data_IF_432428288835
#
_entry.id   IF_432428288835
#
_cell.length_a   1.000
_cell.length_b   1.000
_cell.length_c   1.000
_cell.angle_alpha   90.00
_cell.angle_beta   90.00
_cell.angle_gamma   90.00
#
_symmetry.space_group_name_H-M   'P 1'
#
loop_
_entity.id
_entity.type
_entity.pdbx_description
1 polymer ?
#
# COMPACT_ATOMS: atom_id res chain seq x y z
N UNK A 1 5.86 -7.78 -1.13
CA UNK A 1 6.32 -7.33 0.26
C UNK A 1 6.14 -8.36 1.52
N UNK A 2 7.13 -8.74 2.40
CA UNK A 2 6.59 -9.23 3.40
C UNK A 2 5.85 -8.20 5.14
N UNK A 3 5.29 -8.89 5.72
CA UNK A 3 4.53 -8.11 6.59
C UNK A 3 5.85 -8.06 7.75
N UNK A 4 6.01 -7.49 8.51
CA UNK A 4 7.21 -7.30 9.75
C UNK A 4 7.31 -8.44 10.45
N UNK A 5 6.30 -9.46 10.82
CA UNK A 5 6.21 -10.62 11.32
C UNK A 5 6.78 -11.56 10.20
N UNK A 6 7.06 -11.30 9.17
CA UNK A 6 7.19 -12.33 8.31
C UNK A 6 6.35 -13.30 8.00
N UNK A 7 5.20 -13.33 8.02
CA UNK A 7 4.23 -14.46 8.62
C UNK A 7 3.27 -14.44 7.21
N UNK A 8 2.96 -13.17 6.68
CA UNK A 8 2.43 -12.65 5.27
C UNK A 8 3.30 -12.28 4.11
N UNK A 9 2.81 -12.76 3.05
CA UNK A 9 3.74 -12.07 1.63
C UNK A 9 2.26 -11.74 1.30
N UNK A 10 2.90 -10.01 0.81
CA UNK A 10 1.86 -9.43 -0.22
C UNK A 10 2.31 -9.38 -1.58
N UNK A 11 2.03 -9.76 -2.65
CA UNK A 11 2.10 -10.00 -3.96
C UNK A 11 1.07 -8.59 -4.60
N UNK A 12 1.60 -7.81 -5.56
CA UNK A 12 0.71 -6.88 -6.53
C UNK A 12 1.36 -7.28 -8.01
N UNK A 13 0.59 -7.80 -8.69
CA UNK A 13 0.51 -7.58 -10.40
C UNK A 13 -0.27 -6.58 -10.89
N UNK A 14 -0.21 -7.01 -12.57
CA UNK A 14 -0.46 -6.66 -13.56
C UNK A 14 -2.18 -6.63 -13.72
N UNK A 15 -2.60 -7.78 -12.81
CA UNK A 15 -3.88 -7.89 -12.92
C UNK A 15 -4.76 -6.57 -12.09
N UNK A 16 -3.99 -6.07 -11.48
CA UNK A 16 -4.99 -4.88 -10.47
C UNK A 16 -5.15 -5.88 -9.37
N UNK A 17 -4.33 -6.98 -8.80
CA UNK A 17 -4.87 -7.72 -7.95
C UNK A 17 -3.99 -7.72 -6.79
N UNK A 18 -4.34 -7.73 -5.82
CA UNK A 18 -3.30 -7.71 -4.58
C UNK A 18 -3.57 -9.43 -3.69
N UNK A 19 -1.76 -9.60 -4.11
CA UNK A 19 -2.28 -11.34 -3.11
C UNK A 19 -2.05 -11.66 -1.55
N UNK A 20 -2.06 -12.06 -0.91
CA UNK A 20 -1.87 -12.21 0.09
C UNK A 20 -1.54 -13.94 0.23
N UNK A 21 -0.26 -14.00 0.54
CA UNK A 21 0.27 -15.25 0.88
C UNK A 21 0.42 -15.80 1.87
N UNK A 22 0.34 -16.48 2.94
CA UNK A 22 0.68 -17.57 4.25
C UNK A 22 2.19 -17.83 4.19
N UNK A 23 2.71 -17.68 4.51
CA UNK A 23 4.28 -17.88 3.76
C UNK A 23 4.70 -19.04 4.02
N UNK A 24 3.93 -19.50 6.02
CA UNK A 24 4.77 -20.71 6.45
C UNK A 24 3.81 -21.72 5.58
N UNK A 25 2.65 -21.53 5.57
CA UNK A 25 1.53 -22.91 4.86
C UNK A 25 1.59 -22.95 2.92
N UNK A 26 2.17 -21.83 2.81
CA UNK A 26 2.57 -21.60 1.15
C UNK A 26 1.57 -21.49 0.29
N UNK A 27 0.42 -21.12 1.26
CA UNK A 27 -1.21 -20.48 0.72
C UNK A 27 -1.54 -19.67 0.36
N UNK A 28 -2.64 -19.68 -0.62
CA UNK A 28 -3.51 -18.01 -0.78
C UNK A 28 -4.41 -18.10 0.43
N UNK A 29 -4.03 -16.62 1.01
CA UNK A 29 -5.08 -16.57 2.46
C UNK A 29 -6.07 -15.53 1.55
N UNK A 30 -5.84 -14.73 0.93
CA UNK A 30 -6.99 -13.39 0.31
C UNK A 30 -6.08 -12.49 -1.17
N UNK A 31 -7.80 -12.11 -1.38
CA UNK A 31 -7.23 -11.20 -2.72
C UNK A 31 -7.84 -10.50 -2.57
N UNK A 32 -7.23 -8.44 -2.39
CA UNK A 32 -7.97 -7.12 -2.74
C UNK A 32 -7.39 -7.02 -4.37
N UNK A 33 -9.02 -5.92 -4.69
CA UNK A 33 -8.76 -5.55 -5.66
C UNK A 33 -8.68 -4.23 -5.56
N UNK A 34 -7.18 -3.75 -6.33
CA UNK A 34 -7.25 -2.25 -6.10
C UNK A 34 -7.68 -1.23 -6.81
N UNK A 35 -8.25 -2.24 -8.41
CA UNK A 35 -9.23 -1.32 -9.04
C UNK A 35 -8.58 -0.36 -9.82
N UNK A 36 -7.66 0.06 -9.26
CA UNK A 36 -6.32 1.13 -9.88
C UNK A 36 -5.68 0.62 -11.18
N UNK A 37 -5.92 -0.80 -11.58
CA UNK A 37 -4.55 -1.43 -12.29
C UNK A 37 -3.49 -1.80 -12.05
N UNK A 38 -2.62 -1.88 -12.77
CA UNK A 38 -1.17 -2.66 -12.15
C UNK A 38 -0.68 -1.78 -10.94
N UNK A 39 -0.44 -3.05 -9.78
CA UNK A 39 0.36 -2.54 -8.44
C UNK A 39 1.47 -2.63 -8.66
N UNK A 40 2.03 -1.00 -8.60
CA UNK A 40 3.74 -1.38 -8.48
C UNK A 40 4.07 -1.08 -7.49
N UNK A 41 4.13 -0.42 -6.20
CA UNK A 41 4.16 -0.22 -4.81
C UNK A 41 3.36 -0.82 -3.73
N UNK A 42 4.50 -1.47 -2.47
CA UNK A 42 3.68 -1.80 -1.47
C UNK A 42 4.25 -1.70 -0.59
N UNK A 43 4.00 -1.29 0.58
CA UNK A 43 4.13 -1.03 1.73
C UNK A 43 3.05 -1.89 2.78
N UNK A 44 4.00 -2.61 3.91
CA UNK A 44 3.59 -3.03 5.37
C UNK A 44 3.42 -2.01 6.30
N UNK A 45 2.49 -1.73 7.04
CA UNK A 45 2.56 -0.66 8.42
C UNK A 45 3.75 -1.64 8.95
N UNK A 46 3.98 -0.66 10.37
CA UNK A 46 5.00 -1.67 11.23
C UNK A 46 4.33 -2.62 11.83
N UNK A 47 2.96 -2.09 12.45
CA UNK A 47 2.34 -3.25 13.30
C UNK A 47 1.42 -4.61 12.30
N UNK A 48 1.72 -4.18 11.31
CA UNK A 48 1.55 -5.20 9.93
C UNK A 48 -0.64 -5.19 9.64
N UNK A 49 -1.03 -4.22 10.47
CA UNK A 49 -2.56 -4.57 10.27
C UNK A 49 -2.70 -3.79 9.22
N UNK A 50 -2.30 -3.01 8.67
CA UNK A 50 -2.60 -2.00 7.64
C UNK A 50 -1.31 -2.27 6.36
N UNK A 51 -2.09 -2.37 5.11
CA UNK A 51 -0.98 -2.72 3.71
C UNK A 51 -1.25 -1.36 2.90
N UNK A 52 -0.32 -0.62 2.24
CA UNK A 52 -0.46 0.56 1.34
C UNK A 52 -0.34 -0.35 -0.40
N UNK A 53 -0.54 0.05 -0.66
CA UNK A 53 -0.58 -0.03 -2.10
C UNK A 53 -0.78 0.84 -2.97
N UNK A 54 -0.34 0.99 -4.72
CA UNK A 54 -0.12 1.85 -5.48
C UNK A 54 -0.43 1.51 -6.87
N UNK A 55 -1.36 2.19 -7.31
CA UNK A 55 -2.27 1.20 -9.06
C UNK A 55 -1.52 2.68 -10.24
N UNK A 56 -1.98 2.36 -11.26
CA UNK A 56 -1.24 2.99 -12.13
C UNK A 56 -1.89 4.15 -12.46
N UNK A 57 -3.13 4.50 -11.96
CA UNK A 57 -4.33 5.45 -11.45
C UNK A 57 -3.58 6.58 -10.82
N UNK A 58 -1.96 6.63 -10.11
CA UNK A 58 -1.20 7.29 -9.37
C UNK A 58 -1.57 7.47 -7.89
N UNK A 59 -3.25 6.71 -7.42
CA UNK A 59 -3.79 6.45 -6.24
C UNK A 59 -3.07 5.39 -5.19
N UNK A 60 -2.83 5.97 -4.06
CA UNK A 60 -2.52 4.50 -3.25
C UNK A 60 -4.02 4.66 -2.60
N UNK A 61 -3.60 3.22 -1.62
CA UNK A 61 -5.09 2.81 -1.48
C UNK A 61 -4.44 1.74 -0.29
N UNK A 62 -4.97 1.93 0.74
CA UNK A 62 -4.86 1.65 2.27
C UNK A 62 -5.71 0.18 2.55
N UNK A 63 -5.51 -0.41 2.91
CA UNK A 63 -6.26 -1.74 3.31
C UNK A 63 -6.04 -2.30 4.69
N UNK A 64 -7.17 -2.09 5.30
CA UNK A 64 -7.12 -3.56 6.32
C UNK A 64 -6.91 -4.80 6.34
N UNK A 65 -5.90 -5.77 6.41
CA UNK A 65 -6.15 -6.86 6.02
C UNK A 65 -7.17 -7.91 6.79
N UNK A 66 -6.99 -7.96 8.11
CA UNK A 66 -8.22 -8.37 8.74
C UNK A 66 -9.39 -8.62 8.23
N UNK A 67 -9.95 -7.75 8.06
CA UNK A 67 -11.69 -6.93 7.40
C UNK A 67 -11.71 -7.04 6.16
N UNK A 68 -10.35 -7.25 5.38
CA UNK A 68 -10.36 -6.81 3.98
C UNK A 68 -11.13 -6.13 3.22
N UNK A 69 -11.01 -4.67 3.95
CA UNK A 69 -11.65 -3.39 3.69
C UNK A 69 -10.61 -2.74 3.25
N UNK A 70 -10.51 -1.61 1.94
CA UNK A 70 -10.06 -0.37 1.70
C UNK A 70 -10.62 0.71 2.70
N UNK A 71 -9.52 0.92 3.69
CA UNK A 71 -9.96 2.10 4.51
C UNK A 71 -9.68 3.67 4.14
N UNK A 72 -9.07 3.58 2.77
CA UNK A 72 -8.65 5.07 2.11
C UNK A 72 -8.39 4.96 1.06
N UNK A 73 -8.63 5.73 0.23
CA UNK A 73 -8.09 5.51 -1.57
C UNK A 73 -7.65 7.78 -0.87
N UNK A 74 -5.99 7.64 -1.41
CA UNK A 74 -5.23 8.82 -1.70
C UNK A 74 -5.27 9.26 -2.50
N UNK A 75 -5.84 10.47 -3.30
CA UNK A 75 -5.45 11.09 -4.19
C UNK A 75 -4.04 11.61 -4.34
N UNK A 76 -2.80 10.64 -4.86
CA UNK A 76 -2.02 10.77 -4.33
C UNK A 76 -0.84 11.45 -5.34
N UNK A 77 -0.60 11.31 -6.36
CA UNK A 77 0.07 12.20 -7.64
C UNK A 77 -0.77 11.84 -8.81
N UNK A 78 -0.28 12.55 -10.10
CA UNK A 78 -0.23 12.83 -11.45
C UNK A 78 -0.31 11.88 -12.15
N UNK A 79 1.26 10.95 -11.76
CA UNK A 79 1.86 9.96 -12.50
C UNK A 79 1.76 8.62 -11.41
N UNK A 80 2.66 7.39 -11.91
CA UNK A 80 2.70 6.39 -11.54
C UNK A 80 3.78 6.65 -9.57
N UNK A 81 2.90 5.96 -9.04
CA UNK A 81 3.80 5.96 -7.76
C UNK A 81 4.87 4.85 -7.36
N UNK A 82 6.26 5.02 -7.58
CA UNK A 82 7.20 3.60 -7.72
C UNK A 82 7.38 3.36 -6.39
N UNK A 83 7.41 4.43 -5.16
CA UNK A 83 7.85 3.86 -3.90
C UNK A 83 6.44 4.16 -2.67
N UNK A 84 6.47 3.27 -2.03
CA UNK A 84 5.54 3.56 -0.78
C UNK A 84 6.19 2.96 0.74
N UNK A 85 6.65 3.90 1.74
CA UNK A 85 6.85 3.81 2.93
C UNK A 85 6.05 4.39 4.39
N UNK A 86 6.08 3.04 4.74
CA UNK A 86 5.44 3.81 6.60
C UNK A 86 6.82 4.20 6.97
N UNK A 87 6.51 5.34 8.10
CA UNK A 87 7.23 5.46 8.95
C UNK A 87 7.25 4.13 10.00
N UNK A 88 8.47 4.20 11.21
CA UNK A 88 8.32 3.16 11.48
C UNK A 88 7.38 3.24 12.93
N UNK A 89 6.82 3.78 12.88
CA UNK A 89 5.67 4.55 14.50
C UNK A 89 4.12 4.74 13.56
N UNK A 90 4.05 4.06 12.02
CA UNK A 90 3.17 3.78 11.72
C UNK A 90 2.06 5.06 11.33
N UNK A 91 2.44 6.54 12.04
CA UNK A 91 1.68 7.43 12.00
C UNK A 91 1.53 8.14 10.36
N UNK A 92 2.23 7.77 9.55
CA UNK A 92 3.19 8.59 8.45
C UNK A 92 3.28 7.11 7.05
N UNK A 93 3.09 8.22 6.19
CA UNK A 93 3.32 6.86 5.05
C UNK A 93 4.26 7.91 4.13
N UNK A 94 5.09 7.62 3.39
CA UNK A 94 5.74 8.10 2.21
C UNK A 94 5.30 7.80 0.79
N UNK A 95 5.48 8.41 -0.04
CA UNK A 95 4.89 8.14 -1.19
C UNK A 95 5.97 8.65 -2.63
N UNK A 96 6.39 8.14 -3.52
CA UNK A 96 7.31 8.57 -4.73
C UNK A 96 6.50 8.50 -5.70
N UNK A 97 6.70 9.21 -6.94
CA UNK A 97 6.22 8.87 -7.83
C UNK A 97 7.02 9.72 -9.23
N UNK A 98 6.59 8.85 -10.44
CA UNK A 98 7.69 9.81 -11.54
C UNK A 98 7.00 11.33 -11.91
N UNK A 99 5.73 11.64 -11.23
CA UNK A 99 5.65 13.21 -10.98
C UNK A 99 6.84 14.16 -10.31
N UNK A 100 7.92 13.50 -10.19
CA UNK A 100 8.89 13.91 -9.50
C UNK A 100 8.87 14.74 -8.29
N UNK A 101 7.93 14.27 -7.04
CA UNK A 101 7.98 14.62 -6.04
C UNK A 101 7.82 13.47 -4.84
N UNK A 102 7.95 13.46 -3.47
CA UNK A 102 7.61 12.99 -2.40
C UNK A 102 6.53 13.75 -2.06
N UNK A 103 5.29 12.65 -1.59
CA UNK A 103 4.97 13.08 -0.39
C UNK A 103 4.05 12.01 0.95
N UNK A 104 4.17 13.01 1.85
CA UNK A 104 3.97 12.43 3.17
C UNK A 104 2.24 12.64 3.48
N UNK A 105 2.46 11.46 4.16
CA UNK A 105 0.92 11.91 4.25
C UNK A 105 0.48 11.35 6.06
N UNK A 106 -0.46 11.95 6.84
CA UNK A 106 -0.94 11.21 8.24
C UNK A 106 -1.98 10.17 7.86
N UNK A 107 -1.93 9.33 8.54
CA UNK A 107 -2.52 7.86 8.06
C UNK A 107 -3.44 7.57 9.24
N UNK A 108 -4.13 8.79 10.22
CA UNK A 108 -4.85 8.83 11.09
C UNK A 108 -6.14 9.98 10.25
N UNK A 109 -5.94 10.57 9.36
CA UNK A 109 -6.89 11.33 8.53
C UNK A 109 -6.59 11.40 7.19
N UNK A 110 -5.59 10.74 7.07
CA UNK A 110 -5.34 10.66 5.17
C UNK A 110 -4.99 12.09 4.38
N UNK A 111 -4.49 12.91 5.27
CA UNK A 111 -4.41 13.87 4.81
C UNK A 111 -2.99 14.51 4.27
N UNK A 112 -2.58 15.03 3.33
CA UNK A 112 -0.84 15.54 2.90
C UNK A 112 -0.87 16.57 3.30
N UNK A 113 0.31 16.02 4.13
CA UNK A 113 0.78 16.73 5.25
C UNK A 113 2.09 17.73 4.27
N UNK A 114 2.64 16.86 3.11
CA UNK A 114 3.86 17.71 2.61
C UNK A 114 4.35 17.18 1.20
N UNK A 115 4.14 18.13 0.26
CA UNK A 115 4.98 17.79 -1.03
C UNK A 115 6.55 18.33 -0.66
N UNK A 116 7.71 17.50 -1.42
CA UNK A 116 9.06 17.34 -1.72
C UNK A 116 9.07 17.41 -2.83
#
# INVERSE_FOLDING_TARGET
>A
AFAPDGSLLAHGGDDALIQIWNVTSETLVQTLADQGGAVHAMAWSPDGKLLASSGFDGRIRVWEIQNKICLQTLEAHTNWVTGLAFAPNGTRLASASWDRTVRLWDMASGRLLQTL
#
